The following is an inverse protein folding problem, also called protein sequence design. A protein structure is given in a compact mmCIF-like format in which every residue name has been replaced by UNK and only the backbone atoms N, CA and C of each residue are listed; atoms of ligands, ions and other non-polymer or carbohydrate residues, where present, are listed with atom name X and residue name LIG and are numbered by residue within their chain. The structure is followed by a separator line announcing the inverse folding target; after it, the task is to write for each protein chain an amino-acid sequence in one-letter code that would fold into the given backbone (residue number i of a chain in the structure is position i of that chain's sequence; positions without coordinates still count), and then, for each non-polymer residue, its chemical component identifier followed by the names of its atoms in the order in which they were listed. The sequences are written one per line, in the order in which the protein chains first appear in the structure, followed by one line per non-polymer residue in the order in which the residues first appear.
data_IF_949780075258
#
_entry.id   IF_949780075258
#
_cell.length_a   1.000
_cell.length_b   1.000
_cell.length_c   1.000
_cell.angle_alpha   90.00
_cell.angle_beta   90.00
_cell.angle_gamma   90.00
#
_symmetry.space_group_name_H-M   'P 1'
#
loop_
_entity.id
_entity.type
_entity.pdbx_description
1 polymer ?
#
# COMPACT_ATOMS: atom_id res chain seq x y z
N UNK A 1 9.76 -13.06 3.44
CA UNK A 1 9.06 -14.25 2.67
C UNK A 1 9.50 -15.61 3.22
N UNK A 2 11.43 -15.58 3.46
CA UNK A 2 11.77 -16.82 4.33
C UNK A 2 10.71 -17.38 5.99
N UNK A 3 10.72 -16.13 6.55
CA UNK A 3 10.61 -16.46 7.64
C UNK A 3 8.95 -16.78 7.54
N UNK A 4 7.99 -15.93 7.05
CA UNK A 4 6.56 -16.40 6.99
C UNK A 4 5.52 -17.75 7.13
N UNK A 5 6.70 -18.55 6.03
CA UNK A 5 6.65 -19.72 5.51
C UNK A 5 6.94 -20.68 6.59
N UNK A 6 8.05 -20.56 7.36
CA UNK A 6 8.39 -20.93 8.49
C UNK A 6 7.09 -21.18 9.62
N UNK A 7 6.37 -20.34 9.77
CA UNK A 7 5.40 -19.69 10.58
C UNK A 7 4.38 -20.87 10.08
N UNK A 8 4.10 -21.37 9.16
CA UNK A 8 3.07 -22.80 8.93
C UNK A 8 3.39 -23.98 9.42
N UNK A 9 2.81 -24.55 10.32
CA UNK A 9 2.66 -25.96 11.18
C UNK A 9 2.28 -26.98 10.16
N UNK A 10 3.37 -27.63 10.09
CA UNK A 10 3.64 -28.71 9.14
C UNK A 10 2.24 -29.69 9.54
N UNK A 11 1.87 -29.80 10.62
CA UNK A 11 1.11 -30.45 11.41
C UNK A 11 -0.74 -30.19 10.00
N UNK A 12 -0.47 -29.27 9.54
CA UNK A 12 -2.04 -28.72 8.84
C UNK A 12 -1.51 -29.31 7.21
N UNK A 13 -0.28 -29.48 6.65
CA UNK A 13 0.43 -29.78 5.85
C UNK A 13 -0.01 -31.22 5.74
N UNK A 14 0.40 -32.29 6.58
CA UNK A 14 0.08 -33.45 6.92
C UNK A 14 -1.20 -33.97 7.18
N UNK A 15 -2.08 -33.11 7.86
CA UNK A 15 -3.04 -33.49 7.66
C UNK A 15 -4.03 -33.69 6.65
N UNK A 16 -3.77 -32.71 5.67
CA UNK A 16 -4.55 -32.18 4.13
C UNK A 16 -3.85 -33.56 3.59
N UNK A 17 -2.79 -34.29 3.83
CA UNK A 17 -2.13 -35.08 3.04
C UNK A 17 -2.83 -36.50 3.36
N UNK A 18 -3.31 -36.31 4.51
CA UNK A 18 -4.21 -37.73 5.00
C UNK A 18 -5.38 -37.23 4.34
N UNK A 19 -6.20 -36.36 4.36
CA UNK A 19 -7.29 -36.07 3.79
C UNK A 19 -7.39 -35.96 2.23
N UNK A 20 -6.46 -36.31 1.65
CA UNK A 20 -6.42 -36.43 0.08
C UNK A 20 -6.21 -35.05 -0.89
N UNK A 21 -6.46 -33.69 -0.23
CA UNK A 21 -6.24 -32.43 -1.05
C UNK A 21 -5.30 -32.28 -1.91
N UNK A 22 -5.44 -31.66 -3.08
CA UNK A 22 -4.47 -31.76 -3.90
C UNK A 22 -3.76 -30.15 -3.67
N UNK A 23 -2.47 -30.34 -4.59
CA UNK A 23 -1.56 -28.98 -3.60
C UNK A 23 -2.62 -27.37 -4.15
N UNK A 24 -3.39 -27.30 -5.27
CA UNK A 24 -4.31 -26.28 -5.37
C UNK A 24 -4.86 -25.84 -4.15
N UNK A 25 -5.30 -26.93 -3.48
CA UNK A 25 -6.54 -26.61 -2.36
C UNK A 25 -5.72 -26.24 -1.04
N UNK A 26 -4.54 -27.28 -1.11
CA UNK A 26 -4.11 -27.03 0.44
C UNK A 26 -3.13 -25.26 0.26
N UNK A 27 -2.90 -25.08 -1.25
CA UNK A 27 -2.27 -23.46 -1.09
C UNK A 27 -3.23 -22.56 -0.56
N UNK A 28 -4.83 -22.99 -1.32
CA UNK A 28 -5.70 -21.67 -1.38
C UNK A 28 -6.69 -21.58 0.20
N UNK A 29 -7.16 -23.15 0.52
CA UNK A 29 -7.39 -23.01 1.75
C UNK A 29 -7.10 -23.11 2.81
N UNK A 30 -4.91 -23.02 2.97
CA UNK A 30 -4.71 -23.37 4.15
C UNK A 30 -3.10 -22.48 4.04
N UNK A 31 -2.47 -22.32 3.13
CA UNK A 31 -0.96 -21.58 2.95
C UNK A 31 -1.60 -20.21 2.73
N UNK A 32 -2.34 -20.03 1.97
CA UNK A 32 -2.71 -18.84 1.87
C UNK A 32 -3.25 -17.60 2.74
N UNK A 33 -4.65 -18.42 3.32
CA UNK A 33 -5.11 -17.94 4.97
C UNK A 33 -4.21 -17.58 5.78
N UNK A 34 -3.63 -18.25 6.11
CA UNK A 34 -2.30 -18.32 6.85
C UNK A 34 -1.33 -17.33 7.02
N UNK A 35 -0.63 -17.49 5.63
CA UNK A 35 0.20 -16.04 5.42
C UNK A 35 -0.18 -15.05 5.09
N UNK A 36 -1.63 -14.69 4.72
CA UNK A 36 -2.30 -13.63 4.68
C UNK A 36 -2.53 -12.87 5.94
N UNK A 37 -2.58 -13.61 7.24
CA UNK A 37 -2.81 -13.73 8.49
C UNK A 37 -1.87 -12.76 8.83
N UNK A 38 -0.71 -13.38 9.13
CA UNK A 38 0.69 -13.12 9.50
C UNK A 38 0.97 -11.79 8.37
N UNK A 39 1.01 -11.92 6.90
CA UNK A 39 1.40 -10.92 6.33
C UNK A 39 0.40 -9.69 5.87
N UNK A 40 -0.80 -9.65 6.70
CA UNK A 40 -1.58 -8.35 6.48
C UNK A 40 -0.85 -7.33 7.27
N UNK A 41 -0.42 -7.02 8.52
CA UNK A 41 0.01 -5.88 8.72
C UNK A 41 1.54 -5.58 7.52
N UNK A 42 1.97 -6.13 7.16
CA UNK A 42 3.20 -5.79 6.20
C UNK A 42 2.97 -5.47 4.88
N UNK A 43 1.87 -6.37 4.77
CA UNK A 43 1.37 -5.49 3.22
C UNK A 43 0.48 -4.42 3.40
N UNK A 44 0.05 -4.13 4.42
CA UNK A 44 -0.30 -2.65 4.68
C UNK A 44 0.33 -1.64 4.76
N UNK A 45 1.37 -1.89 5.70
CA UNK A 45 2.49 -1.00 5.64
C UNK A 45 3.25 -1.00 4.49
N UNK A 46 3.48 -1.79 3.52
CA UNK A 46 3.96 -1.71 2.36
C UNK A 46 3.56 -1.27 1.16
N UNK A 47 1.76 -1.23 1.44
CA UNK A 47 1.04 -0.48 0.26
C UNK A 47 0.82 1.10 0.93
N UNK A 48 1.26 1.41 2.48
CA UNK A 48 0.92 2.76 2.69
C UNK A 48 2.07 3.68 2.22
N UNK A 49 3.33 3.11 2.49
CA UNK A 49 4.66 3.66 1.93
C UNK A 49 4.91 3.58 0.16
N UNK A 50 4.38 2.81 -0.46
CA UNK A 50 4.38 2.93 -1.65
C UNK A 50 3.14 4.19 -2.16
N UNK A 51 2.34 4.26 -2.04
CA UNK A 51 0.80 5.16 -2.03
C UNK A 51 1.70 6.06 -1.83
N UNK A 52 2.54 6.86 -0.93
CA UNK A 52 3.16 8.11 -0.82
C UNK A 52 4.65 7.93 -1.03
N UNK A 53 4.92 7.88 -2.32
CA UNK A 53 6.61 7.59 -2.84
C UNK A 53 6.61 8.16 -3.53
N UNK A 54 6.50 9.70 -3.07
CA UNK A 54 6.76 11.12 -3.62
C UNK A 54 8.22 10.25 -4.51
N UNK A 55 9.11 9.77 -4.07
CA UNK A 55 10.64 10.37 -4.27
C UNK A 55 10.82 9.39 -5.51
N UNK A 56 9.89 8.19 -5.92
CA UNK A 56 10.39 7.16 -7.04
C UNK A 56 9.54 8.28 -8.04
N UNK A 57 8.62 8.48 -7.68
CA UNK A 57 7.46 9.34 -9.24
C UNK A 57 8.24 10.78 -9.56
N UNK A 58 8.49 11.78 -8.37
CA UNK A 58 9.47 12.73 -8.73
C UNK A 58 10.90 12.46 -9.64
N UNK A 59 11.95 11.59 -8.86
CA UNK A 59 13.01 11.32 -9.75
C UNK A 59 12.77 10.29 -10.86
N UNK A 60 12.04 9.45 -11.35
CA UNK A 60 12.03 8.53 -11.93
C UNK A 60 11.54 9.37 -13.22
N UNK A 61 10.03 9.94 -12.98
CA UNK A 61 9.57 10.23 -13.90
C UNK A 61 8.50 11.98 -14.11
N UNK A 62 8.99 12.56 -13.16
CA UNK A 62 8.99 13.51 -12.60
C UNK A 62 7.04 13.82 -12.85
N UNK A 63 6.60 12.56 -12.17
CA UNK A 63 5.19 12.48 -12.91
C UNK A 63 4.43 12.66 -14.30
N UNK A 64 5.31 12.30 -15.31
CA UNK A 64 4.94 12.85 -16.96
C UNK A 64 4.53 11.06 -17.22
N UNK A 65 4.31 11.09 -18.76
CA UNK A 65 3.85 12.14 -19.66
C UNK A 65 2.70 12.75 -18.72
N UNK A 66 2.72 14.12 -19.64
CA UNK A 66 1.57 15.15 -19.72
C UNK A 66 0.96 15.88 -20.91
N UNK A 67 -0.48 15.57 -20.91
CA UNK A 67 -0.70 15.95 -22.18
C UNK A 67 -1.36 17.66 -21.58
N UNK A 68 0.11 18.31 -21.95
CA UNK A 68 0.12 19.68 -22.28
C UNK A 68 -1.07 20.11 -22.87
N UNK A 69 -1.42 19.71 -24.16
CA UNK A 69 -2.50 20.43 -25.25
C UNK A 69 -3.89 20.49 -24.61
N UNK A 70 -4.25 19.72 -23.58
CA UNK A 70 -5.56 19.78 -22.48
C UNK A 70 -6.04 20.26 -21.72
N UNK A 71 -4.99 21.22 -21.78
CA UNK A 71 -4.58 22.06 -20.22
C UNK A 71 -4.62 20.79 -18.86
N UNK A 72 -3.78 19.97 -19.09
CA UNK A 72 -3.48 18.89 -18.10
C UNK A 72 -2.38 19.36 -17.06
N UNK A 73 -2.55 19.52 -15.86
CA UNK A 73 -2.05 20.11 -14.88
C UNK A 73 -1.24 18.30 -14.04
N UNK A 74 -2.20 17.42 -14.34
CA UNK A 74 -1.68 15.96 -13.90
C UNK A 74 -1.12 15.09 -15.01
N UNK A 75 -0.14 14.37 -14.63
CA UNK A 75 0.62 13.45 -15.94
C UNK A 75 0.15 11.85 -14.73
N UNK A 76 0.65 11.26 -16.35
CA UNK A 76 0.28 9.61 -16.28
C UNK A 76 0.32 9.10 -15.24
N UNK A 77 1.66 9.17 -14.36
CA UNK A 77 2.57 8.88 -13.19
C UNK A 77 2.02 9.70 -12.04
N UNK A 78 1.70 10.75 -11.66
CA UNK A 78 1.27 10.88 -10.89
C UNK A 78 0.37 10.52 -9.60
N UNK A 79 1.35 10.39 -8.59
CA UNK A 79 0.29 9.97 -7.42
C UNK A 79 -0.03 11.46 -6.74
N UNK A 80 -1.01 11.43 -5.54
CA UNK A 80 -1.77 12.62 -5.02
C UNK A 80 -0.34 13.40 -4.95
N UNK A 81 0.30 13.49 -4.14
CA UNK A 81 1.62 13.91 -3.74
C UNK A 81 2.40 14.10 -4.33
N UNK A 82 2.75 13.67 -5.28
CA UNK A 82 3.77 14.56 -6.39
C UNK A 82 2.46 15.34 -7.54
N UNK A 83 1.66 15.11 -7.33
CA UNK A 83 0.33 15.90 -8.24
C UNK A 83 0.23 17.29 -7.56
N UNK A 84 -0.09 17.22 -6.22
CA UNK A 84 0.39 18.56 -4.95
C UNK A 84 1.41 19.39 -5.39
N UNK A 85 2.56 18.47 -5.11
CA UNK A 85 3.59 19.34 -5.40
C UNK A 85 3.93 20.20 -6.40
N UNK A 86 3.62 19.85 -7.84
CA UNK A 86 3.24 20.29 -9.14
C UNK A 86 2.61 21.43 -8.85
N UNK A 87 1.47 21.64 -8.67
CA UNK A 87 0.54 22.67 -8.08
C UNK A 87 1.02 23.69 -7.14
N UNK A 88 1.70 23.21 -6.07
CA UNK A 88 2.23 24.24 -5.23
C UNK A 88 3.85 24.93 -5.85
N UNK A 89 4.27 24.54 -6.15
CA UNK A 89 5.81 24.42 -6.85
C UNK A 89 6.00 24.00 -8.20
N UNK A 90 5.40 23.77 -8.95
CA UNK A 90 4.88 24.17 -10.73
C UNK A 90 5.14 24.84 -11.31
N UNK A 91 6.14 24.97 -12.73
CA UNK A 91 6.19 26.54 -13.22
C UNK A 91 5.69 27.59 -13.82
N UNK A 92 4.40 26.93 -13.84
CA UNK A 92 2.92 27.58 -14.36
C UNK A 92 1.95 28.83 -13.55
N UNK A 93 1.77 27.66 -12.38
CA UNK A 93 0.71 28.08 -11.25
C UNK A 93 1.06 28.22 -10.04
N UNK A 94 1.59 28.67 -9.35
CA UNK A 94 1.61 28.93 -7.77
C UNK A 94 0.64 29.21 -6.87
N UNK A 95 -0.25 27.60 -6.93
CA UNK A 95 -1.76 27.63 -6.11
C UNK A 95 -1.52 27.26 -4.79
N UNK A 96 -0.89 27.63 -4.13
CA UNK A 96 -1.05 27.62 -2.48
C UNK A 96 -1.86 27.49 -1.74
N UNK A 97 -3.21 28.08 -2.22
CA UNK A 97 -4.33 28.07 -1.98
C UNK A 97 -5.10 26.47 -1.99
N UNK A 98 -4.86 26.25 -3.07
CA UNK A 98 -5.20 24.83 -3.31
C UNK A 98 -4.34 23.68 -3.37
N UNK A 99 -3.39 23.90 -3.29
CA UNK A 99 -2.03 23.36 -2.61
C UNK A 99 -2.02 22.24 -1.32
N UNK A 100 -2.40 23.57 -0.34
CA UNK A 100 -2.93 23.95 0.94
C UNK A 100 -4.00 22.87 1.08
N UNK A 101 -5.15 22.83 0.70
CA UNK A 101 -6.22 22.55 0.51
C UNK A 101 -6.11 20.67 0.38
N UNK A 102 -5.24 20.29 -0.69
CA UNK A 102 -5.04 18.80 -1.01
C UNK A 102 -4.08 18.57 0.08
N UNK A 103 -3.36 18.73 0.72
CA UNK A 103 -2.14 18.72 1.77
C UNK A 103 -3.08 18.38 3.35
N UNK A 104 -3.84 19.27 3.07
CA UNK A 104 -4.83 18.79 4.40
C UNK A 104 -6.12 17.85 4.33
N UNK A 105 -6.16 17.57 2.86
CA UNK A 105 -6.75 16.14 2.45
C UNK A 105 -5.73 14.60 2.65
N UNK A 106 -4.75 14.80 2.11
CA UNK A 106 -3.90 13.96 2.09
C UNK A 106 -3.18 13.39 3.98
N UNK A 107 -3.36 14.77 4.62
CA UNK A 107 -3.14 14.29 6.08
C UNK A 107 -4.15 13.46 7.00
N UNK A 108 -5.50 13.88 6.55
CA UNK A 108 -6.68 13.04 6.90
C UNK A 108 -6.93 11.78 6.08
N UNK A 109 -6.25 11.29 4.89
CA UNK A 109 -5.93 10.12 4.65
C UNK A 109 -5.08 9.37 5.26
N UNK A 110 -4.41 9.88 5.53
CA UNK A 110 -2.56 9.11 5.61
C UNK A 110 -2.88 9.15 7.38
N UNK A 111 -3.63 9.38 8.06
CA UNK A 111 -4.05 9.32 9.50
C UNK A 111 -4.88 8.77 9.42
N UNK A 112 -5.87 8.37 8.83
CA UNK A 112 -6.82 7.89 8.95
C UNK A 112 -6.77 5.71 8.73
N UNK A 113 -5.62 6.04 7.78
CA UNK A 113 -4.81 4.61 7.54
C UNK A 113 -4.22 4.11 8.43
N UNK A 114 -3.00 5.03 8.82
CA UNK A 114 -2.05 5.10 10.33
C UNK A 114 -2.97 4.54 11.29
N UNK A 115 -4.10 5.28 11.33
CA UNK A 115 -4.93 5.10 12.53
C UNK A 115 -5.51 3.40 12.42
N UNK A 116 -6.15 3.31 11.63
CA UNK A 116 -6.70 1.69 11.19
C UNK A 116 -5.85 0.78 11.27
N UNK A 117 -4.52 0.93 10.78
CA UNK A 117 -3.11 0.29 10.39
C UNK A 117 -2.46 -0.17 12.20
N UNK A 118 -2.61 0.91 13.13
CA UNK A 118 -2.14 1.04 14.20
C UNK A 118 -3.19 -0.04 15.47
N UNK A 119 -4.66 0.07 15.10
CA UNK A 119 -5.55 -0.56 15.50
C UNK A 119 -5.56 -2.09 15.25
N UNK A 120 -5.19 -2.33 14.06
CA UNK A 120 -5.24 -3.88 13.63
C UNK A 120 -4.01 -4.11 14.25
N UNK A 121 -2.88 -3.99 14.39
CA UNK A 121 -1.44 -3.88 15.13
C UNK A 121 -1.68 -4.38 16.63
N UNK A 122 -2.54 -3.58 17.31
CA UNK A 122 -2.36 -3.69 18.38
C UNK A 122 -3.47 -5.02 18.82
N UNK A 123 -4.54 -5.35 17.94
CA UNK A 123 -5.48 -6.51 18.48
C UNK A 123 -4.47 -7.63 17.66
N UNK A 124 -3.53 -8.00 17.43
CA UNK A 124 -2.89 -8.92 17.02
C UNK A 124 -2.18 -8.85 18.37
N UNK A 125 -1.27 -8.15 19.63
CA UNK A 125 -0.56 -8.30 20.28
C UNK A 125 -1.48 -8.67 21.55
N UNK A 126 -2.88 -8.85 21.62
CA UNK A 126 -3.80 -9.11 22.78
C UNK A 126 -3.94 -10.84 22.83
N UNK A 127 -3.74 -11.14 21.73
CA UNK A 127 -3.91 -12.75 21.25
C UNK A 127 -2.51 -13.59 20.90
N UNK A 128 -1.50 -13.09 21.53
CA UNK A 128 -0.30 -14.32 21.28
C UNK A 128 -0.26 -14.38 23.10
#
# INVERSE_FOLDING_TARGET
CSGSLQAIPSELQEAAAIDGANPRQVFRSITLPLLLQILSPLLIASFAYNFNNFNLIYLLTGGGPRNTLDGEIAGATDILISYTYQIAFGRNVLDFGLASAISVLIFFLVASISFYGLRKSKVMETFG
#
